data_IF_369085021929
#
_entry.id   IF_369085021929
#
_cell.length_a   1.000
_cell.length_b   1.000
_cell.length_c   1.000
_cell.angle_alpha   90.00
_cell.angle_beta   90.00
_cell.angle_gamma   90.00
#
_symmetry.space_group_name_H-M   'P 1'
#
loop_
_entity.id
_entity.type
_entity.pdbx_description
1 polymer ?
#
# COMPACT_ATOMS: atom_id res chain seq x y z
N UNK A 1 10.87 -14.00 -3.56
CA UNK A 1 10.36 -12.70 -3.22
C UNK A 1 9.68 -12.35 -4.22
N UNK A 2 10.37 -11.13 -4.90
CA UNK A 2 10.08 -9.75 -5.72
C UNK A 2 9.88 -10.75 -7.15
N UNK A 3 9.96 -12.23 -7.49
CA UNK A 3 9.76 -12.85 -8.49
C UNK A 3 8.37 -13.19 -8.82
N UNK A 4 7.87 -13.89 -7.23
CA UNK A 4 6.72 -13.95 -7.28
C UNK A 4 5.75 -12.23 -7.43
N UNK A 5 5.90 -11.45 -6.97
CA UNK A 5 5.31 -10.12 -7.04
C UNK A 5 5.01 -9.93 -8.74
N UNK A 6 6.26 -9.69 -9.33
CA UNK A 6 6.51 -9.83 -10.65
C UNK A 6 5.84 -10.80 -11.49
N UNK A 7 5.42 -12.13 -10.99
CA UNK A 7 4.63 -12.92 -11.72
C UNK A 7 2.98 -13.13 -11.68
N UNK A 8 2.98 -12.56 -9.99
CA UNK A 8 1.58 -12.00 -9.76
C UNK A 8 1.04 -10.82 -10.71
N UNK A 9 1.78 -9.83 -10.91
CA UNK A 9 1.35 -8.50 -11.84
C UNK A 9 1.67 -8.92 -13.38
N UNK A 10 2.39 -10.38 -13.69
CA UNK A 10 2.40 -10.81 -14.81
C UNK A 10 1.09 -11.39 -15.44
N UNK A 11 0.63 -11.88 -14.37
CA UNK A 11 -0.81 -12.98 -14.75
C UNK A 11 -2.34 -11.88 -14.03
N UNK A 12 -1.71 -10.74 -14.26
CA UNK A 12 -3.18 -9.56 -13.92
C UNK A 12 -3.67 -9.88 -12.11
N UNK A 13 -2.92 -10.47 -11.17
CA UNK A 13 -3.57 -10.60 -10.33
C UNK A 13 -3.09 -10.00 -9.03
N UNK A 14 -4.05 -9.64 -8.53
CA UNK A 14 -3.36 -8.70 -7.29
C UNK A 14 -3.20 -9.53 -5.98
N UNK A 15 -2.83 -8.84 -4.86
CA UNK A 15 -2.76 -9.11 -3.81
C UNK A 15 -2.04 -8.50 -2.24
N UNK A 16 -2.23 -8.76 -1.52
CA UNK A 16 -2.30 -8.29 -0.02
C UNK A 16 -0.82 -8.44 -0.06
N UNK A 17 -0.23 -7.56 0.41
CA UNK A 17 1.38 -7.40 1.13
C UNK A 17 0.94 -6.53 2.69
N UNK A 18 1.62 -7.62 2.90
CA UNK A 18 1.61 -7.31 4.92
C UNK A 18 2.96 -7.20 5.25
N UNK A 19 3.20 -6.19 5.80
CA UNK A 19 4.27 -5.49 6.65
C UNK A 19 4.62 -5.24 7.99
N UNK A 20 5.85 -5.98 8.58
CA UNK A 20 5.80 -5.74 10.04
C UNK A 20 6.82 -4.73 10.24
N UNK A 21 6.57 -3.51 10.80
CA UNK A 21 7.08 -2.25 11.32
C UNK A 21 7.15 -1.43 10.35
N UNK A 22 7.86 0.17 10.50
CA UNK A 22 7.91 0.60 9.87
C UNK A 22 9.07 0.95 9.21
N UNK A 23 9.81 -0.28 8.01
CA UNK A 23 10.90 -0.47 8.06
C UNK A 23 10.56 -0.39 6.19
N UNK A 24 11.95 0.80 5.84
CA UNK A 24 12.02 0.73 4.41
C UNK A 24 10.95 1.62 3.07
N UNK A 25 10.14 2.28 2.79
CA UNK A 25 9.44 2.70 2.43
C UNK A 25 9.99 3.32 0.98
N UNK A 26 11.28 3.49 0.96
CA UNK A 26 12.10 3.69 0.02
C UNK A 26 12.73 2.40 -0.82
N UNK A 27 12.88 1.29 -0.07
CA UNK A 27 12.68 -0.40 -0.56
C UNK A 27 11.35 -0.86 -1.38
N UNK A 28 10.00 -0.18 -0.73
CA UNK A 28 8.86 -0.77 -0.80
C UNK A 28 8.68 0.35 -2.35
N UNK A 29 8.73 1.55 -2.61
CA UNK A 29 8.38 2.43 -3.66
C UNK A 29 9.46 2.60 -4.98
N UNK A 30 10.57 2.20 -4.50
CA UNK A 30 11.82 0.90 -5.73
C UNK A 30 10.93 0.29 -6.34
N UNK A 31 10.63 -0.66 -5.33
CA UNK A 31 9.77 -1.83 -6.10
C UNK A 31 9.01 -1.87 -6.83
N UNK A 32 7.29 -0.89 -6.13
CA UNK A 32 6.25 0.13 -6.86
C UNK A 32 6.65 0.38 -8.03
N UNK A 33 7.75 1.18 -7.97
CA UNK A 33 8.30 1.57 -9.42
C UNK A 33 8.96 1.05 -10.40
N UNK A 34 8.99 -0.39 -10.02
CA UNK A 34 9.43 -1.79 -11.37
C UNK A 34 7.96 -2.59 -11.05
N UNK A 35 7.15 -2.13 -10.30
CA UNK A 35 5.88 -2.88 -10.71
C UNK A 35 5.38 -2.11 -11.41
N UNK A 36 4.99 -2.11 -12.65
CA UNK A 36 4.15 -1.98 -13.59
C UNK A 36 2.58 -1.84 -13.28
N UNK A 37 2.08 -1.42 -12.05
CA UNK A 37 0.79 -2.09 -11.58
C UNK A 37 0.39 -0.94 -10.36
N UNK A 38 -0.71 -0.85 -10.33
CA UNK A 38 -1.22 0.42 -9.24
C UNK A 38 -1.15 -0.08 -7.60
N UNK A 39 -0.96 0.50 -6.86
CA UNK A 39 -0.91 -0.19 -5.71
C UNK A 39 -1.53 0.46 -4.53
N UNK A 40 -2.13 0.47 -3.95
CA UNK A 40 -2.70 0.92 -2.53
C UNK A 40 -1.97 0.78 -1.25
N UNK A 41 -2.03 1.85 -0.32
CA UNK A 41 -0.83 1.78 0.60
C UNK A 41 -2.05 2.29 2.00
N UNK A 42 -2.81 1.27 3.18
CA UNK A 42 -3.77 1.27 3.67
C UNK A 42 -2.75 1.99 5.33
N UNK A 43 -3.29 3.27 6.01
CA UNK A 43 -2.18 4.25 6.92
C UNK A 43 -3.53 4.62 7.35
N UNK A 44 -2.82 4.87 8.82
CA UNK A 44 -4.18 5.32 9.95
C UNK A 44 -3.90 6.97 9.84
N UNK A 45 -4.67 7.65 9.63
CA UNK A 45 -4.50 9.04 10.11
C UNK A 45 -3.94 9.99 10.22
N UNK A 46 -3.57 9.32 11.96
CA UNK A 46 -2.53 10.29 12.75
C UNK A 46 -0.88 10.07 12.24
N UNK A 47 -0.45 9.07 11.21
CA UNK A 47 0.34 8.80 10.51
C UNK A 47 0.46 9.95 8.62
N UNK A 48 -0.23 10.34 8.56
CA UNK A 48 -0.48 11.01 7.29
C UNK A 48 0.57 12.06 7.09
N UNK A 49 0.09 12.66 8.03
CA UNK A 49 1.40 14.10 7.28
C UNK A 49 3.19 13.55 7.59
N UNK A 50 3.83 12.60 8.18
CA UNK A 50 4.98 11.75 8.14
C UNK A 50 5.16 11.07 6.95
N UNK A 51 4.29 10.35 6.72
CA UNK A 51 4.14 9.67 5.33
C UNK A 51 4.11 10.56 4.25
N UNK A 52 2.76 11.55 3.95
CA UNK A 52 2.96 12.45 2.91
C UNK A 52 4.08 13.36 2.97
N UNK A 53 5.03 13.96 3.61
CA UNK A 53 5.94 14.49 3.50
C UNK A 53 7.31 13.86 2.84
N UNK A 54 7.08 12.47 3.28
CA UNK A 54 7.78 11.75 2.02
C UNK A 54 7.38 10.95 1.00
N UNK A 55 6.16 10.75 0.53
CA UNK A 55 5.92 10.76 -0.83
C UNK A 55 6.09 11.53 -1.42
N UNK A 56 5.89 13.24 -0.82
CA UNK A 56 6.18 13.90 -2.03
C UNK A 56 7.19 14.14 -2.32
N UNK A 57 8.62 13.44 -1.26
CA UNK A 57 9.85 13.50 -2.25
C UNK A 57 9.72 12.59 -3.21
N UNK A 58 8.91 11.54 -2.85
CA UNK A 58 8.81 10.67 -4.22
C UNK A 58 7.85 10.44 -5.44
N UNK A 59 8.46 12.18 -6.42
CA UNK A 59 7.47 12.46 -7.17
C UNK A 59 7.07 11.87 -8.32
N UNK A 60 6.87 10.44 -8.36
CA UNK A 60 6.00 9.73 -8.80
C UNK A 60 5.30 9.09 -8.11
N UNK A 61 3.80 9.01 -8.04
CA UNK A 61 2.75 8.41 -8.07
C UNK A 61 1.97 7.36 -8.15
N UNK A 62 2.54 6.43 -8.38
CA UNK A 62 2.58 5.36 -8.80
C UNK A 62 1.90 4.32 -7.86
N UNK A 63 1.63 5.01 -6.57
CA UNK A 63 0.57 4.32 -5.73
C UNK A 63 -0.55 5.21 -5.17
N UNK A 64 -1.55 4.78 -4.39
CA UNK A 64 -2.40 5.17 -3.68
C UNK A 64 -2.52 5.19 -2.23
N UNK A 65 -3.08 6.24 -1.44
CA UNK A 65 -2.77 5.93 -0.02
C UNK A 65 -4.59 6.03 0.38
N UNK A 66 -4.82 5.24 0.47
CA UNK A 66 -6.23 4.42 1.63
C UNK A 66 -6.02 5.04 2.92
N UNK A 67 -6.61 6.30 3.49
CA UNK A 67 -6.48 6.24 5.12
C UNK A 67 -7.61 5.55 5.99
N UNK A 68 -7.50 4.97 6.89
CA UNK A 68 -8.52 4.43 8.06
C UNK A 68 -9.03 5.17 8.99
N UNK A 69 -10.15 5.52 8.39
CA UNK A 69 -10.89 6.54 9.56
C UNK A 69 -11.79 5.98 10.68
N UNK A 70 -12.25 6.44 11.30
CA UNK A 70 -13.37 5.50 12.25
C UNK A 70 -14.75 5.30 11.35
N UNK A 71 -14.78 4.97 10.11
CA UNK A 71 -16.10 4.98 9.24
C UNK A 71 -15.40 3.97 8.40
N UNK A 72 -16.33 3.31 8.29
CA UNK A 72 -15.74 2.08 6.99
C UNK A 72 -15.00 2.22 5.93
N UNK A 73 -15.44 3.62 5.01
CA UNK A 73 -14.83 3.87 3.98
C UNK A 73 -13.73 3.01 3.82
N UNK A 74 -12.63 3.32 4.67
CA UNK A 74 -11.51 2.59 3.64
C UNK A 74 -11.74 1.01 3.54
N UNK A 75 -12.27 0.28 3.57
CA UNK A 75 -12.91 -1.06 3.70
C UNK A 75 -13.10 -1.33 2.49
N UNK A 76 -14.31 -0.46 1.61
CA UNK A 76 -14.49 0.08 0.48
C UNK A 76 -13.62 -0.10 -0.35
N UNK A 77 -12.63 0.99 -0.42
CA UNK A 77 -11.53 1.73 -1.12
C UNK A 77 -10.47 -0.13 -1.53
N UNK A 78 -10.19 -0.79 -0.10
CA UNK A 78 -9.26 -1.91 -0.02
C UNK A 78 -10.35 -2.89 -1.35
N UNK A 79 -11.80 -3.04 -0.81
CA UNK A 79 -12.15 -4.12 -1.59
C UNK A 79 -12.26 -3.89 -3.45
N UNK A 80 -12.41 -2.27 -3.66
CA UNK A 80 -12.86 -1.97 -4.47
C UNK A 80 -11.36 -1.83 -5.67
N UNK A 81 -9.98 -1.80 -4.95
CA UNK A 81 -8.64 -2.22 -5.16
C UNK A 81 -8.60 -3.82 -5.72
N UNK A 82 -9.12 -4.77 -4.91
CA UNK A 82 -8.89 -6.49 -5.12
C UNK A 82 -10.31 -6.46 -6.41
N UNK A 83 -10.74 -5.88 -6.15
CA UNK A 83 -11.96 -6.02 -7.42
C UNK A 83 -11.31 -5.63 -8.81
N UNK A 84 -10.38 -5.00 -8.44
CA UNK A 84 -9.59 -4.53 -10.10
C UNK A 84 -8.09 -5.29 -10.38
N UNK A 85 -7.72 -6.17 -9.37
CA UNK A 85 -6.36 -6.78 -9.14
C UNK A 85 -5.33 -5.79 -8.70
N UNK A 86 -5.36 -4.60 -8.17
CA UNK A 86 -4.80 -4.09 -7.42
C UNK A 86 -4.24 -4.79 -6.41
N UNK A 87 -2.83 -4.49 -5.80
CA UNK A 87 -2.07 -4.32 -4.67
C UNK A 87 -2.29 -3.78 -3.64
N UNK A 88 -2.65 -4.36 -2.34
CA UNK A 88 -2.78 -3.77 -1.16
C UNK A 88 -1.83 -3.78 -0.48
N UNK A 89 -1.26 -2.82 0.16
CA UNK A 89 -0.11 -2.65 1.15
C UNK A 89 -0.72 -2.64 2.28
N UNK A 90 -0.78 -3.00 3.58
CA UNK A 90 -1.34 -3.14 4.83
C UNK A 90 -0.25 -3.40 6.37
N UNK A 91 0.38 -2.29 6.95
CA UNK A 91 1.30 -2.10 7.92
C UNK A 91 0.31 -3.36 9.08
N UNK A 92 0.64 -4.57 9.34
CA UNK A 92 0.50 -5.29 10.33
C UNK A 92 0.55 -5.37 11.91
N UNK A 93 1.35 -4.12 11.88
CA UNK A 93 2.62 -3.93 13.42
C UNK A 93 1.81 -2.85 14.05
N UNK A 94 0.54 -1.91 13.75
CA UNK A 94 -0.45 -1.19 14.65
C UNK A 94 -1.05 -2.01 15.62
N UNK A 95 -0.81 -2.14 16.61
CA UNK A 95 -1.54 -2.63 17.90
C UNK A 95 -2.70 -1.65 18.16
N UNK A 96 -3.83 -1.70 17.88
CA UNK A 96 -4.74 -0.25 18.34
C UNK A 96 -4.92 -1.09 19.61
N UNK A 97 -4.86 0.06 21.04
CA UNK A 97 -5.27 -0.53 22.12
C UNK A 97 -6.47 -0.38 22.39
N UNK A 98 -7.26 -1.81 22.66
CA UNK A 98 -8.82 -1.73 23.05
C UNK A 98 -8.91 -1.15 23.87
#
# INVERSE_FOLDING_TARGET
GVHHLENMVKQDKGGLLVSAHLGNWEAAGHLLKRLNTRIHIVMYDGEHEKIKAYLDKVRERSFNVIVIKNDISHIYEINEAFKRNEFVCIHADRFVKG
#
